data_IF_346510395625
#
_entry.id   IF_346510395625
#
_cell.length_a   1.000
_cell.length_b   1.000
_cell.length_c   1.000
_cell.angle_alpha   90.00
_cell.angle_beta   90.00
_cell.angle_gamma   90.00
#
_symmetry.space_group_name_H-M   'P 1'
#
loop_
_entity.id
_entity.type
_entity.pdbx_description
1 polymer ?
#
# COMPACT_ATOMS: atom_id res chain seq x y z
N UNK A 1 19.83 -10.66 4.96
CA UNK A 1 19.84 -11.10 3.68
C UNK A 1 21.60 -10.32 3.03
N UNK A 2 22.22 -10.82 2.62
CA UNK A 2 23.34 -10.20 1.87
C UNK A 2 22.69 -9.64 -0.04
N UNK A 3 22.91 -8.68 -0.08
CA UNK A 3 22.91 -7.61 -1.98
C UNK A 3 24.01 -8.03 -2.40
N UNK A 4 24.06 -8.30 -3.53
CA UNK A 4 24.81 -8.07 -5.02
C UNK A 4 25.46 -6.90 -4.92
N UNK A 5 26.71 -6.71 -5.33
CA UNK A 5 27.11 -5.02 -5.34
C UNK A 5 25.89 -4.70 -6.86
N UNK A 6 25.52 -5.60 -8.14
CA UNK A 6 24.42 -5.19 -9.07
C UNK A 6 23.51 -4.60 -8.39
N UNK A 7 22.97 -5.92 -7.25
CA UNK A 7 21.80 -4.92 -6.48
C UNK A 7 21.37 -3.85 -5.59
N UNK A 8 22.85 -3.93 -4.93
CA UNK A 8 23.49 -2.41 -4.38
C UNK A 8 22.71 -1.43 -6.00
N UNK A 9 23.66 -1.14 -6.23
CA UNK A 9 23.65 -0.22 -7.77
C UNK A 9 22.38 -0.12 -8.03
N UNK A 10 21.74 -1.07 -8.18
CA UNK A 10 20.27 -1.01 -8.99
C UNK A 10 19.55 -0.39 -7.63
N UNK A 11 19.30 -0.64 -6.56
CA UNK A 11 18.22 -0.01 -6.06
C UNK A 11 18.38 1.50 -5.22
N UNK A 12 19.80 1.53 -5.28
CA UNK A 12 20.14 3.25 -5.20
C UNK A 12 20.63 4.32 -5.64
N UNK A 13 21.28 3.58 -7.16
CA UNK A 13 21.30 4.38 -8.53
C UNK A 13 20.24 4.55 -9.58
N UNK A 14 19.49 3.58 -9.55
CA UNK A 14 18.22 3.17 -10.67
C UNK A 14 17.08 3.51 -9.69
N UNK A 15 16.77 2.45 -9.25
CA UNK A 15 15.64 2.56 -8.74
C UNK A 15 15.11 3.49 -8.14
N UNK A 16 15.73 4.06 -7.08
CA UNK A 16 15.06 4.97 -6.14
C UNK A 16 15.20 6.39 -6.74
N UNK A 17 16.31 7.11 -7.65
CA UNK A 17 15.45 8.28 -8.59
C UNK A 17 14.50 8.18 -9.46
N UNK A 18 13.88 6.77 -10.34
CA UNK A 18 13.18 6.89 -10.65
C UNK A 18 11.71 6.89 -9.93
N UNK A 19 11.81 6.02 -8.70
CA UNK A 19 10.18 6.34 -7.44
C UNK A 19 11.01 8.21 -7.45
N UNK A 20 11.48 8.47 -7.12
CA UNK A 20 11.61 9.87 -6.72
C UNK A 20 10.98 11.10 -8.07
N UNK A 21 11.31 10.43 -9.46
CA UNK A 21 10.81 11.29 -10.25
C UNK A 21 9.70 11.06 -10.92
N UNK A 22 9.25 9.49 -10.91
CA UNK A 22 7.89 9.24 -11.01
C UNK A 22 6.43 9.98 -10.00
N UNK A 23 7.27 10.05 -8.32
CA UNK A 23 6.35 10.24 -7.66
C UNK A 23 5.99 12.08 -7.55
N UNK A 24 7.09 12.59 -8.21
CA UNK A 24 7.08 14.02 -8.77
C UNK A 24 5.77 14.17 -9.93
N UNK A 25 6.19 13.29 -10.89
CA UNK A 25 5.57 13.28 -11.81
C UNK A 25 3.87 13.08 -11.70
N UNK A 26 3.29 11.76 -10.74
CA UNK A 26 2.46 11.41 -10.59
C UNK A 26 1.75 12.16 -9.36
N UNK A 27 2.47 12.99 -9.12
CA UNK A 27 1.58 14.51 -7.76
C UNK A 27 1.12 15.57 -8.77
N UNK A 28 2.08 16.14 -9.90
CA UNK A 28 1.80 16.83 -11.04
C UNK A 28 0.76 16.36 -11.80
N UNK A 29 0.74 15.35 -12.28
CA UNK A 29 0.12 15.26 -13.44
C UNK A 29 -1.60 14.49 -12.71
N UNK A 30 -1.26 13.92 -11.57
CA UNK A 30 -2.50 13.53 -10.46
C UNK A 30 -3.11 14.85 -10.06
N UNK A 31 -2.99 15.75 -10.18
CA UNK A 31 -3.00 17.02 -9.35
C UNK A 31 -4.32 17.69 -9.03
N UNK A 32 -5.25 17.27 -10.12
CA UNK A 32 -6.90 17.70 -10.04
C UNK A 32 -7.35 16.68 -9.36
N UNK A 33 -6.93 15.16 -9.36
CA UNK A 33 -7.90 14.42 -9.08
C UNK A 33 -7.39 14.62 -7.94
N UNK A 34 -6.08 14.33 -6.73
CA UNK A 34 -5.81 14.66 -5.45
C UNK A 34 -6.66 15.92 -4.91
N UNK A 35 -6.37 16.99 -5.55
CA UNK A 35 -7.31 18.17 -4.99
C UNK A 35 -8.85 17.96 -5.27
N UNK A 36 -9.65 17.52 -6.01
CA UNK A 36 -10.81 17.55 -6.49
C UNK A 36 -11.02 16.13 -4.72
N UNK A 37 -10.54 15.22 -4.72
CA UNK A 37 -10.35 14.34 -3.43
C UNK A 37 -10.68 15.11 -2.36
N UNK A 38 -9.62 15.76 -2.09
CA UNK A 38 -9.27 16.89 -0.74
C UNK A 38 -10.60 17.45 -0.54
N UNK A 39 -11.37 18.18 -1.91
CA UNK A 39 -12.58 19.15 -1.28
C UNK A 39 -13.62 18.20 -1.27
N UNK A 40 -13.41 17.01 -1.79
CA UNK A 40 -14.99 16.22 -1.36
C UNK A 40 -14.80 15.84 0.03
N UNK A 41 -13.75 14.96 0.23
CA UNK A 41 -13.40 14.59 1.60
C UNK A 41 -13.42 15.32 2.55
N UNK A 42 -13.02 16.64 2.64
CA UNK A 42 -13.01 17.64 3.34
C UNK A 42 -14.36 17.92 4.04
N UNK A 43 -15.69 17.91 3.15
CA UNK A 43 -17.16 17.89 3.26
C UNK A 43 -17.88 16.87 4.07
N UNK A 44 -17.41 16.23 2.86
CA UNK A 44 -18.39 14.80 3.33
C UNK A 44 -17.66 14.35 5.02
N UNK A 45 -16.48 14.15 5.30
CA UNK A 45 -15.98 13.59 6.13
C UNK A 45 -16.55 14.25 7.63
N UNK A 46 -17.06 15.43 7.65
CA UNK A 46 -17.61 16.18 8.74
C UNK A 46 -16.34 16.88 9.27
N UNK A 47 -15.27 16.90 9.59
CA UNK A 47 -14.11 17.49 10.19
C UNK A 47 -13.29 18.10 9.62
N UNK A 48 -13.12 18.74 8.42
CA UNK A 48 -12.36 19.91 7.81
C UNK A 48 -11.41 18.78 7.62
N UNK A 49 -9.83 19.71 7.93
CA UNK A 49 -8.98 18.69 7.39
C UNK A 49 -8.12 17.68 7.94
N UNK A 50 -9.28 17.25 9.52
CA UNK A 50 -8.43 16.32 9.83
C UNK A 50 -9.25 14.96 9.21
N UNK A 51 -10.17 15.48 8.56
CA UNK A 51 -11.40 14.59 7.68
C UNK A 51 -10.62 14.08 6.68
N UNK A 52 -9.63 14.61 6.13
CA UNK A 52 -9.39 14.74 4.73
C UNK A 52 -7.85 13.35 4.60
N UNK A 53 -7.08 13.74 5.71
CA UNK A 53 -6.19 12.68 5.68
C UNK A 53 -5.92 12.06 6.86
N UNK A 54 -5.37 10.18 6.67
CA UNK A 54 -5.31 9.63 7.61
C UNK A 54 -3.74 9.28 7.72
N UNK A 55 -2.85 8.76 8.86
CA UNK A 55 -1.96 7.65 8.88
C UNK A 55 -2.29 6.32 9.16
N UNK A 56 -0.89 5.75 9.01
CA UNK A 56 -0.95 3.79 9.77
C UNK A 56 -0.06 3.67 9.92
N UNK A 57 0.44 3.22 11.11
CA UNK A 57 2.20 2.75 10.96
C UNK A 57 1.81 1.68 10.55
N UNK A 58 3.33 1.51 9.95
CA UNK A 58 3.74 0.11 9.05
C UNK A 58 5.51 0.37 9.44
N UNK A 59 5.84 -0.89 9.34
CA UNK A 59 7.08 -1.31 8.76
C UNK A 59 7.45 -1.09 7.60
N UNK A 60 8.49 -0.57 7.72
CA UNK A 60 10.08 -0.06 6.28
C UNK A 60 10.49 -1.16 5.99
N UNK A 61 11.58 -0.30 5.22
CA UNK A 61 13.34 -1.33 5.26
C UNK A 61 13.61 -1.35 7.05
N UNK A 62 14.41 -2.63 7.21
CA UNK A 62 14.87 -2.66 8.22
C UNK A 62 13.83 -3.07 9.59
N UNK A 63 12.38 -2.71 9.37
CA UNK A 63 11.24 -3.14 10.25
C UNK A 63 11.28 -1.30 10.54
N UNK A 64 12.17 -0.56 10.32
CA UNK A 64 11.88 1.04 10.88
C UNK A 64 10.35 0.79 10.48
N UNK A 65 9.49 1.25 11.45
CA UNK A 65 8.13 1.70 11.67
C UNK A 65 8.22 3.29 10.87
N UNK A 66 7.02 3.55 9.72
CA UNK A 66 6.95 4.88 9.37
C UNK A 66 5.18 5.02 8.94
N UNK A 67 4.64 6.53 9.02
CA UNK A 67 2.97 6.71 8.95
C UNK A 67 3.35 6.44 7.49
N UNK A 68 2.31 5.58 7.04
CA UNK A 68 1.93 5.37 5.69
C UNK A 68 0.67 6.74 5.00
N UNK A 69 0.69 7.05 4.52
CA UNK A 69 0.01 8.41 4.28
C UNK A 69 -1.18 8.03 3.72
N UNK A 70 -2.46 8.14 3.40
CA UNK A 70 -3.79 8.08 2.72
C UNK A 70 -5.15 8.85 3.16
N UNK A 71 -5.69 9.18 1.92
CA UNK A 71 -7.36 10.00 2.33
C UNK A 71 -8.12 9.10 3.24
N UNK A 72 -8.75 9.95 4.05
CA UNK A 72 -9.42 9.46 5.50
C UNK A 72 -10.89 9.08 4.25
N UNK A 73 -11.41 7.50 4.44
CA UNK A 73 -12.42 7.80 3.18
C UNK A 73 -13.83 7.00 4.51
N UNK A 74 -13.54 6.94 5.66
CA UNK A 74 -13.99 6.99 6.58
C UNK A 74 -14.92 7.61 7.58
N UNK A 75 -15.94 8.27 8.06
CA UNK A 75 -16.30 9.53 8.75
C UNK A 75 -16.07 9.12 10.23
N UNK A 76 -15.82 9.94 11.65
CA UNK A 76 -15.39 9.53 13.11
C UNK A 76 -16.53 9.62 13.58
N UNK A 77 -17.77 9.60 12.88
CA UNK A 77 -19.26 9.40 13.77
C UNK A 77 -19.09 8.29 14.58
N UNK A 78 -20.12 8.79 15.63
CA UNK A 78 -19.93 7.77 17.11
C UNK A 78 -21.85 7.35 17.32
N UNK A 79 -21.69 6.39 17.75
CA UNK A 79 -22.51 5.60 19.06
C UNK A 79 -23.29 6.75 19.74
N UNK A 80 -24.14 6.69 20.82
CA UNK A 80 -24.58 7.43 22.03
C UNK A 80 -23.24 7.27 23.33
N UNK A 81 -23.08 6.07 22.78
CA UNK A 81 -22.11 6.09 24.11
C UNK A 81 -20.30 6.50 23.46
N UNK A 82 -20.13 7.10 22.24
CA UNK A 82 -18.96 7.85 22.25
C UNK A 82 -18.00 6.88 21.69
N UNK A 83 -18.44 5.47 21.25
CA UNK A 83 -17.87 4.50 20.38
C UNK A 83 -17.60 5.22 18.65
N UNK A 84 -16.84 4.57 18.08
CA UNK A 84 -16.80 4.44 16.73
C UNK A 84 -18.07 3.57 16.02
N UNK A 85 -18.95 4.26 15.47
CA UNK A 85 -19.69 3.52 14.48
C UNK A 85 -19.61 2.20 13.61
N UNK A 86 -20.04 0.86 12.97
CA UNK A 86 -19.26 0.52 12.25
C UNK A 86 -18.96 0.95 11.08
N UNK A 87 -17.72 0.34 10.62
CA UNK A 87 -17.59 0.41 9.35
C UNK A 87 -18.07 0.54 8.29
N UNK A 88 -19.18 -0.05 7.99
CA UNK A 88 -20.12 -0.19 6.98
C UNK A 88 -21.13 1.58 6.72
N UNK A 89 -21.73 1.90 8.41
CA UNK A 89 -22.05 2.90 8.38
C UNK A 89 -21.60 4.56 8.41
N UNK A 90 -20.35 4.00 8.73
CA UNK A 90 -19.07 5.56 8.24
C UNK A 90 -18.57 5.45 7.07
N UNK A 91 -18.50 4.26 6.29
CA UNK A 91 -17.99 4.31 4.78
C UNK A 91 -19.12 5.06 3.98
N UNK A 92 -18.95 6.22 3.47
CA UNK A 92 -19.47 7.56 2.39
C UNK A 92 -19.82 6.96 0.97
N UNK A 93 -20.83 7.09 0.45
CA UNK A 93 -20.81 6.77 -1.09
C UNK A 93 -19.17 7.03 -1.95
N UNK A 94 -18.91 8.57 -1.60
CA UNK A 94 -17.21 9.16 -1.84
C UNK A 94 -16.36 8.20 -0.92
N UNK A 95 -16.37 7.99 -0.24
CA UNK A 95 -15.31 7.10 0.43
C UNK A 95 -15.19 5.30 0.07
N UNK A 96 -16.53 5.36 -0.48
CA UNK A 96 -16.52 3.70 -1.45
C UNK A 96 -15.77 4.29 -2.68
N UNK A 97 -15.99 4.98 -3.24
CA UNK A 97 -16.02 5.68 -4.74
C UNK A 97 -13.97 5.76 -4.56
N UNK A 98 -13.65 6.25 -3.59
CA UNK A 98 -12.31 6.48 -3.29
C UNK A 98 -11.84 5.51 -2.99
N UNK A 99 -12.04 4.77 -2.65
CA UNK A 99 -11.84 3.07 -2.13
C UNK A 99 -11.47 2.24 -3.28
N UNK A 100 -12.75 2.29 -3.78
CA UNK A 100 -12.95 1.18 -5.13
C UNK A 100 -12.15 1.96 -6.32
N UNK A 101 -11.50 2.57 -6.26
CA UNK A 101 -10.44 3.29 -7.49
C UNK A 101 -8.71 3.19 -6.99
N UNK A 102 -8.63 2.72 -5.36
CA UNK A 102 -7.99 3.15 -5.05
C UNK A 102 -7.02 4.62 -4.95
N UNK A 103 -7.90 5.46 -5.46
CA UNK A 103 -7.45 6.99 -4.95
C UNK A 103 -7.19 7.32 -3.54
N UNK A 104 -7.55 6.15 -2.67
CA UNK A 104 -6.94 6.38 -1.52
C UNK A 104 -5.61 6.53 -0.58
N UNK A 105 -4.68 5.70 -1.60
CA UNK A 105 -3.08 5.51 -2.00
C UNK A 105 -2.28 6.74 -2.31
N UNK A 106 -3.16 7.56 -3.04
CA UNK A 106 -2.30 8.69 -3.74
C UNK A 106 -1.29 9.18 -3.10
N UNK A 107 -1.76 9.60 -1.35
CA UNK A 107 -0.79 10.50 -0.89
C UNK A 107 0.03 9.40 -0.29
N UNK A 108 0.45 8.17 -1.07
CA UNK A 108 2.02 7.51 -0.53
C UNK A 108 2.72 7.75 -1.17
N UNK A 109 2.60 8.88 -2.74
CA UNK A 109 3.96 9.05 -3.48
C UNK A 109 4.57 10.41 -2.37
N UNK A 110 3.42 10.83 -1.55
CA UNK A 110 4.78 11.98 -0.57
C UNK A 110 5.30 10.59 0.20
N UNK A 111 5.11 9.35 0.92
CA UNK A 111 5.65 9.03 1.34
C UNK A 111 7.00 8.10 0.60
N UNK A 112 6.78 7.98 -0.95
CA UNK A 112 8.08 7.35 -1.72
C UNK A 112 8.63 8.94 -2.09
N UNK A 113 8.44 10.10 -2.04
CA UNK A 113 9.51 11.01 -1.76
C UNK A 113 10.50 11.51 -0.71
N UNK A 114 9.69 11.21 0.41
CA UNK A 114 10.41 10.72 1.72
C UNK A 114 11.83 9.53 1.51
N UNK A 115 10.93 8.61 1.49
CA UNK A 115 11.81 6.96 1.36
C UNK A 115 11.50 6.26 2.04
N UNK A 116 10.30 6.74 2.58
CA UNK A 116 9.74 5.25 3.35
C UNK A 116 8.93 4.14 2.41
N UNK A 117 8.69 5.03 1.01
CA UNK A 117 7.94 3.28 0.04
C UNK A 117 9.35 3.73 -1.07
N UNK A 118 8.50 2.78 -1.88
CA UNK A 118 9.04 2.85 -3.62
C UNK A 118 7.17 2.64 -3.86
N UNK A 119 7.43 2.38 -5.48
CA UNK A 119 6.28 1.93 -6.45
C UNK A 119 6.51 0.27 -6.38
N UNK A 120 7.63 0.35 -6.35
CA UNK A 120 7.40 -1.71 -6.37
C UNK A 120 8.12 -2.07 -5.35
N UNK A 121 7.79 -3.57 -4.36
CA UNK A 121 8.86 -3.67 -3.56
C UNK A 121 7.38 -4.50 -2.83
N UNK A 122 7.45 -5.20 -1.65
CA UNK A 122 6.32 -5.96 -0.78
C UNK A 122 5.69 -4.62 0.03
N UNK A 123 4.32 -5.08 0.01
CA UNK A 123 3.37 -4.53 0.28
C UNK A 123 3.99 -4.14 2.35
N UNK A 124 3.75 -2.79 2.57
CA UNK A 124 3.60 -2.65 4.11
C UNK A 124 2.82 -3.31 5.12
N UNK A 125 2.54 -4.16 5.80
CA UNK A 125 2.07 -4.36 6.32
C UNK A 125 1.52 -4.38 8.12
N UNK A 126 0.55 -5.09 8.60
CA UNK A 126 0.46 -4.50 10.14
C UNK A 126 1.45 -4.47 11.10
N UNK A 127 1.57 -3.99 11.88
CA UNK A 127 3.09 -3.53 12.87
C UNK A 127 2.96 -5.14 13.78
N UNK A 128 1.55 -5.24 13.99
CA UNK A 128 1.52 -6.22 15.13
C UNK A 128 1.64 -8.04 14.37
N UNK A 129 2.29 -7.82 12.97
CA UNK A 129 2.77 -8.83 12.34
C UNK A 129 4.24 -9.31 12.80
N UNK A 130 5.17 -8.32 12.58
CA UNK A 130 6.23 -7.96 12.97
C UNK A 130 6.46 -9.48 14.32
N UNK A 131 6.23 -9.37 15.22
CA UNK A 131 6.53 -11.12 15.98
C UNK A 131 6.25 -11.83 15.98
N UNK A 132 5.39 -12.21 14.46
CA UNK A 132 4.77 -13.35 14.07
C UNK A 132 5.29 -13.90 12.97
N UNK A 133 6.70 -13.34 12.60
CA UNK A 133 7.08 -13.26 11.12
C UNK A 133 8.20 -15.18 11.48
N UNK A 134 8.50 -15.76 10.86
CA UNK A 134 9.77 -16.54 10.64
C UNK A 134 10.88 -15.72 10.57
N UNK A 135 12.56 -16.14 10.60
CA UNK A 135 13.31 -15.38 10.18
C UNK A 135 13.64 -15.29 8.47
N UNK A 136 13.05 -16.31 7.93
CA UNK A 136 13.11 -15.97 6.61
C UNK A 136 12.29 -15.13 5.91
N UNK A 137 10.69 -14.92 6.57
CA UNK A 137 9.83 -14.09 6.48
C UNK A 137 10.17 -12.34 6.60
N UNK A 138 10.85 -12.50 7.70
CA UNK A 138 11.54 -10.92 7.76
C UNK A 138 12.03 -10.61 6.73
N UNK A 139 13.01 -11.26 6.05
CA UNK A 139 13.54 -10.55 4.79
C UNK A 139 12.47 -9.92 3.71
N UNK A 140 11.24 -9.97 4.11
CA UNK A 140 10.79 -9.18 2.90
C UNK A 140 10.94 -7.86 3.61
N UNK A 141 11.26 -7.74 5.07
CA UNK A 141 12.00 -5.93 5.28
C UNK A 141 13.31 -5.54 4.48
N UNK A 142 13.63 -5.87 4.34
CA UNK A 142 15.41 -5.97 3.62
C UNK A 142 15.73 -5.01 2.93
N UNK A 143 14.55 -4.73 1.94
CA UNK A 143 13.90 -3.35 0.90
C UNK A 143 13.35 -2.56 1.15
N UNK A 144 13.05 -1.11 0.42
CA UNK A 144 11.97 -0.65 0.51
C UNK A 144 10.63 -1.14 0.50
N UNK A 145 9.48 -0.56 1.53
CA UNK A 145 8.12 -1.25 0.56
C UNK A 145 7.56 -0.53 -0.36
N UNK A 146 6.23 -1.17 -1.30
CA UNK A 146 6.38 -0.64 -2.36
C UNK A 146 4.65 -0.81 -2.17
N UNK A 147 4.40 0.09 -3.01
CA UNK A 147 2.77 0.19 -3.43
C UNK A 147 2.14 -0.83 -4.39
N UNK A 148 2.89 -1.13 -5.24
CA UNK A 148 2.62 -2.91 -6.16
C UNK A 148 4.00 -3.15 -5.53
N UNK A 149 3.92 -4.38 -5.84
CA UNK A 149 5.20 -5.80 -5.64
C UNK A 149 4.50 -7.21 -6.36
N UNK A 150 5.64 -8.31 -6.08
CA UNK A 150 5.63 -9.57 -6.83
C UNK A 150 4.37 -10.60 -6.47
N UNK A 151 4.25 -10.01 -4.69
CA UNK A 151 2.77 -10.94 -4.69
C UNK A 151 1.31 -9.78 -4.75
N UNK A 152 1.22 -8.86 -5.09
CA UNK A 152 0.57 -8.39 -5.44
C UNK A 152 -0.16 -8.58 -7.11
N UNK A 153 0.67 -8.68 -7.64
CA UNK A 153 0.35 -9.18 -9.03
C UNK A 153 0.40 -10.43 -9.15
N UNK A 154 0.64 -11.47 -8.18
CA UNK A 154 0.78 -13.12 -8.47
C UNK A 154 -0.25 -13.59 -7.50
N UNK A 155 -1.37 -12.57 -6.63
CA UNK A 155 -2.32 -13.23 -6.35
C UNK A 155 -3.42 -12.40 -5.43
N UNK A 156 -2.42 -11.31 -5.17
CA UNK A 156 -2.90 -10.33 -3.70
C UNK A 156 -4.35 -10.75 -2.44
N UNK A 157 -5.19 -11.08 -2.85
CA UNK A 157 -5.72 -11.68 -1.58
C UNK A 157 -6.48 -12.90 -1.71
N UNK A 158 -6.41 -13.77 -3.23
CA UNK A 158 -6.58 -14.89 -3.93
C UNK A 158 -5.52 -15.61 -3.47
N UNK A 159 -4.50 -15.83 -2.57
CA UNK A 159 -3.48 -16.72 -2.24
C UNK A 159 -3.43 -16.36 -0.82
N UNK A 160 -2.73 -17.91 0.23
CA UNK A 160 -2.60 -17.82 1.32
C UNK A 160 -1.12 -16.86 1.76
N UNK A 161 -1.34 -16.49 3.20
CA UNK A 161 -0.36 -15.60 3.58
C UNK A 161 0.81 -16.49 3.60
N UNK A 162 1.41 -17.51 4.02
CA UNK A 162 2.55 -18.00 3.48
C UNK A 162 3.32 -17.79 2.00
N UNK A 163 1.87 -18.20 1.24
CA UNK A 163 2.73 -18.08 -0.33
C UNK A 163 2.63 -16.56 -0.30
N UNK A 164 2.41 -15.23 0.30
CA UNK A 164 2.72 -13.65 -0.37
C UNK A 164 3.66 -13.67 0.28
N UNK A 165 4.51 -14.33 1.72
CA UNK A 165 5.70 -14.19 2.01
C UNK A 165 6.93 -14.74 1.30
N UNK A 166 6.53 -16.28 0.52
CA UNK A 166 7.28 -16.52 -0.31
C UNK A 166 7.75 -15.49 -1.28
N UNK A 167 6.62 -15.01 -1.78
CA UNK A 167 6.55 -13.98 -3.33
C UNK A 167 7.74 -13.00 -2.61
N UNK A 168 7.00 -12.24 -1.53
CA UNK A 168 7.57 -11.20 -1.19
C UNK A 168 9.49 -11.37 -0.95
N UNK A 169 9.53 -12.78 -0.26
CA UNK A 169 11.04 -12.78 -0.19
C UNK A 169 11.80 -13.20 -1.84
N UNK A 170 10.92 -13.97 -2.67
CA UNK A 170 11.12 -14.06 -3.75
C UNK A 170 11.96 -12.60 -4.41
N UNK A 171 10.52 -11.49 -4.29
CA UNK A 171 11.36 -10.37 -4.79
C UNK A 171 12.26 -9.79 -4.28
N UNK A 172 12.82 -9.66 -2.88
CA UNK A 172 13.47 -9.64 -2.24
C UNK A 172 14.88 -9.99 -2.62
N UNK A 173 15.20 -11.19 -3.19
CA UNK A 173 16.08 -11.95 -3.41
C UNK A 173 16.51 -11.77 -4.85
N UNK A 174 15.33 -11.40 -6.07
CA UNK A 174 15.71 -11.42 -7.37
C UNK A 174 15.77 -10.15 -7.82
N UNK A 175 15.83 -9.09 -6.54
CA UNK A 175 15.45 -7.27 -7.27
C UNK A 175 16.57 -6.93 -8.20
N UNK A 176 15.53 -6.67 -9.29
CA UNK A 176 16.59 -5.99 -10.33
C UNK A 176 15.58 -5.34 -11.20
N UNK A 177 16.12 -4.55 -12.09
CA UNK A 177 15.41 -3.75 -13.21
C UNK A 177 13.97 -4.73 -14.08
N UNK A 178 14.77 -6.09 -14.57
CA UNK A 178 13.87 -6.39 -15.18
C UNK A 178 12.80 -7.52 -14.58
N UNK A 179 13.11 -7.52 -13.12
CA UNK A 179 11.78 -7.60 -11.65
C UNK A 179 10.56 -6.67 -11.71
N UNK A 180 11.35 -5.69 -11.82
CA UNK A 180 10.65 -4.28 -11.33
C UNK A 180 9.77 -4.01 -12.43
N UNK A 181 10.26 -4.21 -13.57
CA UNK A 181 9.54 -4.17 -15.15
C UNK A 181 8.98 -5.73 -15.15
N UNK A 182 8.43 -6.47 -14.52
CA UNK A 182 7.51 -7.32 -14.72
C UNK A 182 6.20 -6.99 -13.62
N UNK A 183 6.89 -6.81 -12.75
CA UNK A 183 5.93 -6.14 -11.92
C UNK A 183 5.06 -5.22 -12.35
N UNK A 184 5.80 -3.87 -13.40
CA UNK A 184 5.23 -2.58 -13.75
C UNK A 184 4.21 -3.31 -14.51
N UNK A 185 4.65 -3.92 -15.81
CA UNK A 185 3.87 -4.26 -16.83
C UNK A 185 2.64 -5.26 -16.47
N UNK A 186 2.90 -5.96 -15.56
CA UNK A 186 1.29 -6.93 -14.76
C UNK A 186 0.53 -6.10 -14.14
N UNK A 187 1.18 -5.05 -13.16
CA UNK A 187 0.89 -3.94 -12.51
C UNK A 187 -0.58 -3.46 -12.97
N UNK A 188 -0.16 -2.56 -14.28
CA UNK A 188 -0.75 -2.16 -15.25
C UNK A 188 -1.64 -2.85 -16.05
N UNK A 189 -1.49 -3.84 -16.60
CA UNK A 189 -2.49 -5.15 -16.82
C UNK A 189 -3.55 -5.32 -16.40
N UNK A 190 -3.15 -5.28 -14.25
CA UNK A 190 -4.44 -6.06 -13.85
C UNK A 190 -4.83 -4.75 -13.53
N UNK A 191 -4.88 -3.53 -13.75
CA UNK A 191 -5.81 -2.20 -13.14
C UNK A 191 -6.59 -2.42 -14.30
N UNK A 192 -6.36 -2.59 -15.62
CA UNK A 192 -6.83 -2.02 -16.96
C UNK A 192 -7.77 -2.97 -16.97
N UNK A 193 -7.93 -4.49 -16.87
CA UNK A 193 -8.52 -5.24 -16.85
C UNK A 193 -9.57 -5.56 -15.64
N UNK A 194 -9.58 -4.82 -14.80
CA UNK A 194 -9.87 -5.00 -13.13
C UNK A 194 -9.38 -6.63 -12.76
N UNK A 195 -8.52 -7.06 -13.18
CA UNK A 195 -8.43 -8.19 -12.55
C UNK A 195 -8.11 -8.52 -10.85
N UNK A 196 -8.94 -9.38 -10.14
CA UNK A 196 -8.78 -9.58 -8.76
C UNK A 196 -8.92 -7.93 -7.97
N UNK A 197 -9.94 -7.21 -8.64
CA UNK A 197 -10.58 -6.27 -7.79
C UNK A 197 -11.47 -7.03 -7.03
N UNK A 198 -12.02 -7.12 -6.00
CA UNK A 198 -12.99 -8.16 -5.22
C UNK A 198 -14.00 -7.09 -5.42
N UNK A 199 -14.60 -7.54 -6.30
CA UNK A 199 -16.11 -7.38 -6.94
C UNK A 199 -16.73 -8.20 -6.14
N UNK A 200 -17.65 -8.06 -4.95
CA UNK A 200 -18.65 -9.16 -4.75
C UNK A 200 -19.36 -8.32 -3.27
N UNK A 201 -20.30 -7.82 -3.04
CA UNK A 201 -20.98 -7.51 -2.33
C UNK A 201 -20.68 -7.34 -0.75
N UNK A 202 -20.71 -5.74 -0.38
CA UNK A 202 -20.90 -5.23 0.95
C UNK A 202 -19.90 -5.74 2.27
N UNK A 203 -19.02 -6.97 2.06
CA UNK A 203 -17.86 -7.54 2.73
C UNK A 203 -16.69 -7.51 2.03
N UNK A 204 -16.10 -7.25 1.93
CA UNK A 204 -14.34 -6.83 1.41
C UNK A 204 -13.55 -8.35 2.13
N UNK A 205 -13.46 -9.58 1.19
CA UNK A 205 -12.91 -10.28 1.49
C UNK A 205 -11.39 -9.87 1.69
N UNK A 206 -11.67 -9.80 2.98
CA UNK A 206 -9.91 -8.93 3.98
C UNK A 206 -9.40 -10.35 4.15
N UNK A 207 -8.59 -10.53 3.79
CA UNK A 207 -8.16 -11.86 4.56
C UNK A 207 -7.86 -11.75 5.97
N UNK A 208 -7.98 -13.38 6.86
CA UNK A 208 -8.15 -12.88 8.09
C UNK A 208 -6.19 -12.53 8.51
N UNK A 209 -6.63 -12.33 9.88
CA UNK A 209 -5.29 -11.57 10.20
C UNK A 209 -4.41 -12.41 10.13
N UNK A 210 -2.87 -12.34 9.69
CA UNK A 210 -1.71 -13.04 9.59
C UNK A 210 -1.60 -13.41 11.53
N UNK A 211 -2.02 -14.93 12.01
CA UNK A 211 -1.28 -15.54 13.13
C UNK A 211 0.12 -16.28 13.14
N UNK A 212 1.07 -15.90 12.59
CA UNK A 212 2.22 -16.85 12.21
C UNK A 212 2.26 -18.16 11.69
N UNK A 213 1.15 -18.51 11.34
CA UNK A 213 0.95 -20.18 10.76
C UNK A 213 0.03 -20.36 9.29
N UNK A 214 -0.70 -19.24 9.41
CA UNK A 214 -1.88 -19.19 8.49
C UNK A 214 -1.14 -18.53 6.89
#
# INVERSE_FOLDING_TARGET
>A
MEFTLGQKFYMYYIKRPISILGALLGLILLSPIFIGTIILLFFVNKNGWKGVFFTQDRPGKNEKIFKALKFKTMTDEKDANGNLLPDADRLTPVGKFVRSTSIDELPQLINILKGDMTFIGPRPLLVQYLPLYSEEQHHRHDVTPGMSGWAQVNGRNNISWTKKFELDVYYVRHIGFWMDMRVFFTTIRKVLMRADINTTTGQAATMDYFNGHN
#
